data_IF_516409064875
#
_entry.id   IF_516409064875
#
_cell.length_a   1.000
_cell.length_b   1.000
_cell.length_c   1.000
_cell.angle_alpha   90.00
_cell.angle_beta   90.00
_cell.angle_gamma   90.00
#
_symmetry.space_group_name_H-M   'P 1'
#
loop_
_entity.id
_entity.type
_entity.pdbx_description
1 polymer ?
#
# COMPACT_ATOMS: atom_id res chain seq x y z
N UNK A 1 11.37 14.92 -0.15
CA UNK A 1 10.16 13.97 0.08
C UNK A 1 8.44 15.37 -0.11
N UNK A 2 7.65 14.68 -0.49
CA UNK A 2 6.42 15.66 -0.38
C UNK A 2 5.64 14.74 0.55
N UNK A 3 5.08 15.77 1.81
CA UNK A 3 3.62 15.09 2.53
C UNK A 3 2.36 15.81 2.28
N UNK A 4 1.52 15.08 3.04
CA UNK A 4 -0.04 15.52 2.58
C UNK A 4 -0.46 14.88 4.24
N UNK A 5 -1.56 15.70 4.24
CA UNK A 5 -2.68 15.34 5.33
C UNK A 5 -3.38 14.60 5.09
N UNK A 6 -3.83 13.32 5.88
CA UNK A 6 -4.36 12.59 5.81
C UNK A 6 -5.83 12.68 7.47
N UNK A 7 -6.63 12.49 6.85
CA UNK A 7 -8.02 12.79 7.85
C UNK A 7 -7.47 11.85 9.30
N UNK A 8 -7.55 12.30 10.46
CA UNK A 8 -7.84 12.11 11.43
C UNK A 8 -6.08 11.59 11.92
N UNK A 9 -5.11 11.71 11.11
CA UNK A 9 -3.53 11.62 11.21
C UNK A 9 -2.91 13.11 11.70
N UNK A 10 -2.62 13.43 12.73
CA UNK A 10 -2.26 14.54 13.37
C UNK A 10 -1.08 15.15 12.74
N UNK A 11 -0.03 13.79 12.11
CA UNK A 11 1.34 14.23 11.41
C UNK A 11 1.09 14.04 9.81
N UNK A 12 1.70 15.23 9.39
CA UNK A 12 1.96 15.02 7.80
C UNK A 12 2.51 13.50 7.39
N UNK A 13 1.94 13.12 6.39
CA UNK A 13 2.53 11.65 5.83
C UNK A 13 2.88 11.74 4.30
N UNK A 14 4.39 11.18 4.37
CA UNK A 14 5.41 10.93 3.04
C UNK A 14 4.14 10.43 2.21
N UNK A 15 4.44 10.89 0.81
CA UNK A 15 3.70 10.54 -0.55
C UNK A 15 4.22 9.27 -0.72
N UNK A 16 5.38 8.35 -0.41
CA UNK A 16 5.81 7.15 -0.53
C UNK A 16 5.91 6.57 0.91
N UNK A 17 5.25 5.66 1.39
CA UNK A 17 4.80 4.88 2.07
C UNK A 17 5.77 3.54 1.84
N UNK A 18 6.42 3.34 3.01
CA UNK A 18 7.42 1.92 2.94
C UNK A 18 6.52 0.92 3.73
N UNK A 19 6.67 -0.07 2.20
CA UNK A 19 5.67 -1.40 2.57
C UNK A 19 6.94 -2.31 3.03
N UNK A 20 6.43 -2.62 4.56
CA UNK A 20 7.82 -3.70 5.33
C UNK A 20 7.58 -5.09 4.66
N UNK A 21 6.47 -5.77 4.08
CA UNK A 21 6.27 -6.85 3.92
C UNK A 21 7.76 -7.21 2.89
N UNK A 22 8.66 -7.35 3.04
CA UNK A 22 10.27 -7.65 2.25
C UNK A 22 10.78 -8.44 3.40
N UNK A 23 11.99 -9.35 2.30
CA UNK A 23 12.57 -10.16 2.95
C UNK A 23 13.31 -10.09 4.01
N UNK A 24 14.21 -8.59 4.38
CA UNK A 24 14.75 -8.16 5.77
C UNK A 24 13.75 -8.45 6.70
N UNK A 25 12.72 -7.79 6.79
CA UNK A 25 11.62 -7.42 7.65
C UNK A 25 11.16 -9.13 7.81
N UNK A 26 10.92 -9.99 7.33
CA UNK A 26 11.07 -10.96 7.72
C UNK A 26 11.63 -11.85 8.39
N UNK A 27 12.72 -11.87 8.30
CA UNK A 27 14.07 -12.70 8.61
C UNK A 27 14.06 -11.71 10.25
N UNK A 28 13.88 -10.88 9.97
CA UNK A 28 13.86 -10.52 11.61
C UNK A 28 12.56 -10.26 12.74
N UNK A 29 12.00 -11.22 12.59
CA UNK A 29 11.08 -11.87 13.11
C UNK A 29 11.26 -12.39 14.21
N UNK A 30 11.22 -12.12 15.92
CA UNK A 30 11.49 -12.17 16.87
C UNK A 30 10.69 -13.80 17.40
N UNK A 31 9.26 -13.47 17.09
CA UNK A 31 8.30 -14.31 17.25
C UNK A 31 8.70 -15.94 17.02
N UNK A 32 9.72 -16.04 15.64
CA UNK A 32 9.63 -17.27 14.84
C UNK A 32 11.39 -17.51 14.86
N UNK A 33 12.52 -16.42 14.91
CA UNK A 33 13.73 -16.74 14.85
C UNK A 33 14.53 -16.15 16.24
N UNK A 34 14.06 -15.76 17.47
CA UNK A 34 15.04 -14.79 18.43
C UNK A 34 15.73 -16.33 18.69
N UNK A 35 15.73 -17.50 18.55
CA UNK A 35 16.78 -18.62 19.20
C UNK A 35 17.84 -18.99 17.95
N UNK A 36 17.51 -18.12 16.90
CA UNK A 36 18.68 -18.20 16.02
C UNK A 36 19.93 -18.15 15.80
N UNK A 37 21.09 -18.28 15.68
CA UNK A 37 22.60 -17.70 16.35
C UNK A 37 23.07 -16.28 15.60
N UNK A 38 22.23 -16.10 14.66
CA UNK A 38 22.21 -14.54 13.70
C UNK A 38 21.00 -13.85 13.78
N UNK A 39 20.09 -13.89 14.86
CA UNK A 39 19.14 -13.18 14.71
C UNK A 39 19.17 -11.77 15.29
N UNK A 40 20.29 -11.38 16.08
CA UNK A 40 20.53 -9.76 16.27
C UNK A 40 20.92 -9.40 14.67
N UNK A 41 22.14 -9.71 14.35
CA UNK A 41 22.04 -9.81 12.60
C UNK A 41 21.17 -9.08 11.99
N UNK A 42 20.36 -9.84 11.93
CA UNK A 42 18.81 -9.88 11.15
C UNK A 42 18.02 -8.94 11.82
N UNK A 43 18.00 -8.45 12.83
CA UNK A 43 17.10 -7.38 13.62
C UNK A 43 18.01 -6.32 12.89
N UNK A 44 19.53 -6.42 13.48
CA UNK A 44 20.01 -5.03 12.91
C UNK A 44 19.99 -4.34 11.87
N UNK A 45 20.09 -5.28 10.49
CA UNK A 45 19.72 -5.64 8.92
C UNK A 45 18.27 -4.61 8.58
N UNK A 46 17.69 -5.21 9.66
CA UNK A 46 16.31 -4.62 9.35
C UNK A 46 16.01 -3.07 9.97
N UNK A 47 17.25 -2.98 10.90
CA UNK A 47 17.16 -1.61 11.78
C UNK A 47 17.49 -0.72 10.53
N UNK A 48 18.71 -1.06 9.85
CA UNK A 48 19.67 -0.60 9.10
C UNK A 48 18.53 -0.05 7.63
N UNK A 49 17.82 -0.93 7.71
CA UNK A 49 17.18 -0.79 5.84
C UNK A 49 15.89 0.38 6.37
N UNK A 50 15.28 0.56 7.63
CA UNK A 50 14.48 1.17 8.20
C UNK A 50 14.63 2.51 8.55
N UNK A 51 16.37 2.72 9.84
CA UNK A 51 17.09 3.93 9.51
C UNK A 51 17.29 4.71 7.64
N UNK A 52 17.39 3.78 7.26
CA UNK A 52 17.45 4.26 5.20
C UNK A 52 16.41 4.85 4.86
N UNK A 53 14.85 4.34 5.26
CA UNK A 53 13.88 4.97 4.70
C UNK A 53 13.58 5.90 5.29
N UNK A 54 13.87 5.91 6.81
CA UNK A 54 13.66 7.40 7.70
C UNK A 54 14.58 8.18 7.14
N UNK A 55 15.86 8.72 7.33
CA UNK A 55 16.59 8.94 6.32
C UNK A 55 16.53 9.65 5.31
N UNK A 56 15.63 8.96 4.01
CA UNK A 56 15.11 9.61 2.88
C UNK A 56 13.81 10.53 2.81
N UNK A 57 13.31 10.76 4.01
CA UNK A 57 12.25 11.06 4.61
C UNK A 57 10.79 10.73 4.31
N UNK A 58 11.17 9.25 3.93
CA UNK A 58 9.78 8.29 4.77
C UNK A 58 9.47 8.23 6.00
N UNK A 59 8.62 8.84 6.42
CA UNK A 59 7.59 8.88 7.70
C UNK A 59 6.20 7.91 7.95
N UNK A 60 5.97 7.43 7.05
CA UNK A 60 4.45 6.76 7.07
C UNK A 60 5.19 5.07 6.71
N UNK A 61 5.26 4.13 7.43
CA UNK A 61 5.52 2.91 7.44
C UNK A 61 4.40 1.53 7.99
N UNK A 62 3.76 0.89 6.49
CA UNK A 62 2.94 0.02 5.86
C UNK A 62 3.43 -1.05 6.50
N UNK A 63 3.05 -2.02 7.57
CA UNK A 63 2.49 -2.93 8.09
C UNK A 63 0.96 -3.95 8.14
N UNK A 64 0.80 -5.68 8.80
CA UNK A 64 -0.04 -5.75 9.22
C UNK A 64 0.28 -6.66 10.03
N UNK A 65 -0.62 -7.49 10.34
CA UNK A 65 -0.65 -8.94 11.57
C UNK A 65 0.35 -10.21 11.42
N UNK A 66 0.40 -10.31 9.79
CA UNK A 66 1.23 -11.19 9.34
C UNK A 66 2.73 -10.41 8.60
N UNK A 67 2.93 -9.65 8.51
CA UNK A 67 4.30 -8.79 8.20
C UNK A 67 4.84 -7.44 8.96
N UNK A 68 5.92 -7.48 8.76
CA UNK A 68 6.80 -6.01 9.44
C UNK A 68 6.59 -5.44 11.26
N UNK A 69 5.54 -6.00 11.52
CA UNK A 69 4.90 -5.55 12.96
C UNK A 69 6.09 -5.31 14.02
N UNK A 70 6.75 -6.89 14.19
CA UNK A 70 7.82 -6.80 15.29
C UNK A 70 9.17 -5.95 15.20
N UNK A 71 9.74 -6.54 14.26
CA UNK A 71 10.79 -5.41 14.01
C UNK A 71 10.73 -3.86 13.92
N UNK A 72 9.27 -3.25 13.25
CA UNK A 72 9.35 -2.18 13.64
C UNK A 72 8.84 -1.93 14.33
N UNK A 73 8.32 -2.18 15.59
CA UNK A 73 8.04 -1.71 17.07
C UNK A 73 9.26 -2.02 17.40
N UNK A 74 10.16 -3.15 17.32
CA UNK A 74 11.49 -3.06 18.39
C UNK A 74 12.57 -1.79 17.48
N UNK A 75 12.03 -1.31 16.75
CA UNK A 75 13.06 -0.60 15.77
C UNK A 75 12.57 1.00 16.57
N UNK A 76 11.00 1.45 16.24
CA UNK A 76 10.76 2.55 16.76
C UNK A 76 10.92 3.20 18.50
N UNK A 77 10.75 1.63 19.18
CA UNK A 77 11.56 1.87 20.86
C UNK A 77 12.76 1.95 20.89
N UNK A 78 13.66 1.31 19.70
CA UNK A 78 15.26 1.55 20.00
C UNK A 78 16.00 2.77 19.94
N UNK A 79 14.78 3.45 18.61
CA UNK A 79 15.26 5.04 18.25
C UNK A 79 14.40 5.91 18.74
N UNK A 80 13.67 6.24 19.75
CA UNK A 80 12.74 7.02 20.16
C UNK A 80 11.71 7.55 19.05
N UNK A 81 10.74 6.82 18.31
CA UNK A 81 10.34 7.16 17.04
C UNK A 81 9.04 7.40 17.07
N UNK A 82 8.02 6.57 17.78
CA UNK A 82 6.45 6.55 18.16
C UNK A 82 5.89 7.75 16.97
N UNK A 83 6.67 9.08 18.09
CA UNK A 83 5.77 10.20 18.05
C UNK A 83 6.41 10.96 16.37
N UNK A 84 7.47 10.45 15.59
CA UNK A 84 7.70 11.02 14.55
C UNK A 84 7.27 9.64 13.23
N UNK A 85 6.86 8.81 13.09
CA UNK A 85 6.25 8.22 12.56
C UNK A 85 4.94 8.28 12.57
N UNK A 86 4.27 7.49 11.25
CA UNK A 86 3.21 7.21 10.83
C UNK A 86 2.95 5.88 10.57
N UNK A 87 1.98 5.18 11.54
CA UNK A 87 1.85 3.49 11.47
C UNK A 87 0.36 3.47 10.01
N UNK A 88 1.05 2.86 9.23
CA UNK A 88 -0.25 2.34 8.50
C UNK A 88 -0.54 0.68 8.63
N UNK A 89 -1.45 0.17 9.51
CA UNK A 89 -1.57 -1.13 10.03
C UNK A 89 -2.96 -1.50 9.71
N UNK A 90 -2.67 -3.21 9.32
CA UNK A 90 -3.93 -3.67 8.99
C UNK A 90 -4.09 -5.07 9.71
N UNK A 91 -5.53 -5.44 9.83
CA UNK A 91 -6.22 -6.21 10.46
C UNK A 91 -7.22 -6.62 9.81
N UNK A 92 -7.73 -8.25 10.05
CA UNK A 92 -8.68 -8.78 9.05
C UNK A 92 -8.70 -9.65 8.19
N UNK A 93 -6.83 -9.76 7.94
CA UNK A 93 -7.09 -10.81 7.35
C UNK A 93 -7.43 -12.30 7.27
N UNK A 94 -7.69 -12.37 5.86
CA UNK A 94 -7.84 -13.94 5.91
C UNK A 94 -7.18 -15.11 6.25
N UNK A 95 -6.87 -16.52 6.72
CA UNK A 95 -6.87 -17.21 6.87
C UNK A 95 -6.87 -18.62 5.97
N UNK A 96 -6.37 -19.61 5.52
CA UNK A 96 -6.85 -20.52 5.06
C UNK A 96 -8.04 -21.29 4.95
N UNK A 97 -8.59 -21.01 6.58
CA UNK A 97 -9.70 -21.60 6.75
C UNK A 97 -11.13 -20.96 7.12
N UNK A 98 -10.80 -19.80 6.69
CA UNK A 98 -12.13 -18.72 7.02
C UNK A 98 -11.43 -17.34 6.73
N UNK A 99 -12.41 -16.36 6.42
CA UNK A 99 -12.51 -14.86 6.24
C UNK A 99 -12.57 -14.20 7.68
N UNK A 100 -11.82 -13.42 8.09
CA UNK A 100 -11.31 -12.91 9.32
C UNK A 100 -12.04 -11.19 9.35
N UNK A 101 -13.64 -11.42 9.79
CA UNK A 101 -13.85 -9.78 9.56
C UNK A 101 -15.21 -9.78 10.85
N UNK A 102 -14.93 -10.21 11.63
CA UNK A 102 -16.20 -10.37 12.61
C UNK A 102 -15.52 -9.41 14.14
N UNK A 103 -16.11 -8.67 14.82
CA UNK A 103 -15.68 -7.82 15.81
C UNK A 103 -14.41 -8.46 16.52
N UNK A 104 -14.70 -9.59 16.97
CA UNK A 104 -13.43 -10.65 17.70
C UNK A 104 -12.32 -11.02 16.97
N UNK A 105 -12.35 -10.76 15.33
CA UNK A 105 -11.38 -10.80 14.67
C UNK A 105 -10.29 -9.74 14.47
N UNK A 106 -11.32 -8.61 14.62
CA UNK A 106 -10.80 -7.11 14.67
C UNK A 106 -10.39 -6.55 15.39
N UNK A 107 -10.75 -6.69 16.77
CA UNK A 107 -10.06 -6.05 17.88
C UNK A 107 -8.82 -7.24 18.43
N UNK A 108 -8.67 -8.42 18.03
CA UNK A 108 -7.74 -9.06 18.54
C UNK A 108 -6.65 -8.84 18.10
N UNK A 109 -6.48 -8.51 16.30
CA UNK A 109 -5.53 -8.37 15.53
C UNK A 109 -5.09 -6.62 16.09
N UNK A 110 -6.25 -6.00 16.01
CA UNK A 110 -5.54 -4.32 16.77
C UNK A 110 -4.95 -4.34 17.97
N UNK A 111 -4.98 -5.43 18.95
CA UNK A 111 -4.78 -5.59 20.32
C UNK A 111 -3.27 -6.29 19.85
N UNK A 112 -2.86 -7.12 19.10
CA UNK A 112 -2.09 -7.87 18.30
C UNK A 112 -0.74 -7.04 17.97
N UNK A 113 -1.41 -6.52 17.46
CA UNK A 113 -0.33 -4.89 16.13
C UNK A 113 -0.11 -4.68 17.13
N UNK A 114 -0.78 -3.39 18.63
CA UNK A 114 -0.26 -2.47 19.09
C UNK A 114 0.77 -3.40 20.06
N UNK A 115 0.21 -4.54 20.30
CA UNK A 115 1.50 -5.18 21.27
C UNK A 115 3.11 -5.30 20.94
N UNK A 116 2.54 -5.74 19.01
CA UNK A 116 4.20 -6.23 18.52
C UNK A 116 4.89 -5.07 18.16
N UNK A 117 3.71 -3.65 18.06
CA UNK A 117 4.10 -2.10 17.69
C UNK A 117 4.98 -1.66 18.99
N UNK A 118 4.91 -2.36 19.86
CA UNK A 118 5.14 -1.68 21.39
C UNK A 118 4.73 -0.13 21.17
N UNK A 119 3.10 -0.21 20.86
CA UNK A 119 2.57 1.08 20.90
C UNK A 119 1.32 1.08 21.57
N UNK A 120 0.41 1.99 21.82
CA UNK A 120 -0.76 2.52 22.30
C UNK A 120 -1.77 2.55 21.50
N UNK A 121 -1.52 3.29 20.17
CA UNK A 121 -2.54 3.69 19.31
C UNK A 121 -1.49 3.45 17.76
N UNK A 122 -2.65 3.52 16.86
CA UNK A 122 -2.27 2.95 15.21
C UNK A 122 -2.93 4.84 14.71
N UNK A 123 -1.85 5.58 13.80
CA UNK A 123 -2.70 6.24 12.87
C UNK A 123 -3.49 6.18 12.26
N UNK A 124 -3.42 5.19 11.40
CA UNK A 124 -4.41 4.27 10.52
C UNK A 124 -4.51 2.56 10.41
N UNK A 125 -5.62 2.69 10.79
CA UNK A 125 -5.79 1.03 10.84
C UNK A 125 -6.91 0.60 9.86
N UNK A 126 -6.84 -0.33 8.82
CA UNK A 126 -7.63 -0.42 7.79
C UNK A 126 -7.89 -2.13 7.64
N UNK A 127 -9.34 -2.53 7.67
CA UNK A 127 -9.25 -3.86 6.96
C UNK A 127 -8.59 -4.31 6.23
N UNK A 128 -8.31 -5.50 6.00
CA UNK A 128 -6.89 -5.59 5.01
C UNK A 128 -7.70 -6.47 3.78
N UNK A 129 -9.00 -7.27 4.06
CA UNK A 129 -10.24 -8.12 3.38
C UNK A 129 -11.60 -8.01 3.73
N UNK A 130 -12.10 -7.83 2.49
CA UNK A 130 -13.56 -7.76 2.93
C UNK A 130 -14.01 -9.25 2.76
N UNK A 131 -15.34 -9.40 3.99
CA UNK A 131 -16.48 -10.38 3.56
C UNK A 131 -17.84 -10.44 3.03
N UNK A 132 -18.09 -9.63 1.85
CA UNK A 132 -19.25 -9.07 1.65
C UNK A 132 -21.00 -10.51 2.54
N UNK A 133 -20.54 -11.30 2.63
CA UNK A 133 -21.74 -12.55 3.52
C UNK A 133 -21.70 -11.42 4.77
N UNK A 134 -20.84 -10.14 5.44
CA UNK A 134 -20.94 -10.33 6.72
C UNK A 134 -21.69 -8.79 6.70
N UNK A 135 -22.77 -7.84 7.25
CA UNK A 135 -23.08 -7.03 7.74
C UNK A 135 -22.11 -5.77 8.01
N UNK A 136 -22.10 -4.40 7.59
CA UNK A 136 -20.95 -3.59 7.86
C UNK A 136 -21.38 -3.07 9.21
N UNK A 137 -22.98 -3.02 9.31
CA UNK A 137 -23.33 -2.12 10.74
C UNK A 137 -22.08 -2.89 12.20
N UNK A 138 -22.06 -4.15 12.49
CA UNK A 138 -20.71 -4.34 13.32
C UNK A 138 -19.69 -4.42 13.19
N UNK A 139 -19.30 -4.11 12.06
CA UNK A 139 -17.61 -3.98 11.66
C UNK A 139 -17.26 -2.36 11.97
N UNK A 140 -18.45 -1.58 11.54
CA UNK A 140 -17.87 -0.12 11.51
C UNK A 140 -18.19 -0.04 13.15
N UNK A 141 -19.23 -0.53 13.90
CA UNK A 141 -19.75 -0.55 15.14
C UNK A 141 -18.08 -0.60 16.34
N UNK A 142 -17.55 -1.88 15.65
CA UNK A 142 -16.14 -2.47 16.64
C UNK A 142 -14.68 -1.39 15.95
N UNK A 143 -15.17 -0.65 15.05
CA UNK A 143 -13.96 0.20 14.27
C UNK A 143 -14.14 1.05 15.41
N UNK A 144 -15.59 1.57 15.14
CA UNK A 144 -15.60 2.91 15.92
C UNK A 144 -15.23 2.78 17.79
N UNK A 145 -15.90 1.42 17.94
CA UNK A 145 -15.00 1.47 19.43
C UNK A 145 -13.54 1.66 19.65
N UNK A 146 -13.20 1.26 18.74
CA UNK A 146 -11.40 1.27 18.92
C UNK A 146 -10.65 2.67 18.51
N UNK A 147 -11.65 3.43 17.79
CA UNK A 147 -11.38 4.83 17.37
C UNK A 147 -11.69 5.57 19.01
N UNK A 148 -12.92 5.45 19.47
CA UNK A 148 -13.25 6.15 20.65
C UNK A 148 -12.55 5.92 21.73
N UNK A 149 -11.70 4.49 22.20
CA UNK A 149 -11.00 4.04 22.89
C UNK A 149 -9.29 5.03 22.54
N UNK A 150 -9.44 5.49 21.82
CA UNK A 150 -7.74 6.49 21.31
C UNK A 150 -7.01 5.29 20.57
N UNK A 151 -7.11 4.11 20.29
CA UNK A 151 -6.75 2.45 19.73
C UNK A 151 -6.30 3.60 18.38
N UNK A 152 -7.01 3.54 17.65
CA UNK A 152 -7.14 3.99 16.53
C UNK A 152 -7.30 5.40 15.71
N UNK A 153 -6.71 5.70 14.69
CA UNK A 153 -6.85 7.41 14.63
C UNK A 153 -8.03 6.71 12.66
N UNK A 154 -7.62 7.58 11.63
CA UNK A 154 -8.20 6.80 10.66
C UNK A 154 -8.63 5.50 10.01
N UNK A 155 -9.79 5.67 10.13
CA UNK A 155 -10.64 4.06 10.23
C UNK A 155 -9.97 3.78 8.41
N UNK A 156 -10.50 2.93 8.11
CA UNK A 156 -10.01 2.77 6.27
C UNK A 156 -10.44 1.02 5.86
N UNK A 157 -10.45 0.93 4.29
CA UNK A 157 -10.27 -0.54 4.05
C UNK A 157 -9.48 -0.64 3.04
N UNK A 158 -8.66 -1.99 3.21
CA UNK A 158 -7.90 -2.08 1.99
C UNK A 158 -8.69 -3.29 1.31
N UNK A 159 -8.91 -3.62 -0.23
CA UNK A 159 -9.51 -4.52 -0.96
C UNK A 159 -11.41 -4.58 -0.98
N UNK A 160 -11.65 -3.46 -0.32
CA UNK A 160 -13.17 -3.24 -0.43
C UNK A 160 -13.59 -2.82 -1.64
N UNK A 161 -14.60 -3.07 -2.25
CA UNK A 161 -15.29 -2.66 -3.36
C UNK A 161 -15.98 -1.11 -3.07
N UNK A 162 -15.92 -0.54 -4.38
CA UNK A 162 -16.63 0.82 -3.69
C UNK A 162 -17.75 0.58 -3.30
N UNK A 163 -18.61 0.06 -3.81
CA UNK A 163 -20.45 -0.28 -3.29
C UNK A 163 -20.10 -0.69 -1.90
N UNK A 164 -19.10 -0.96 -1.06
CA UNK A 164 -19.12 -2.14 -0.16
C UNK A 164 -18.56 -0.65 1.06
N UNK A 165 -17.45 0.06 0.08
CA UNK A 165 -17.24 1.00 0.96
C UNK A 165 -17.89 2.01 1.45
N UNK A 166 -18.77 2.78 0.56
CA UNK A 166 -20.00 3.42 0.27
C UNK A 166 -21.25 3.17 1.26
N UNK A 167 -21.52 2.19 1.66
CA UNK A 167 -22.11 1.02 2.29
C UNK A 167 -21.96 1.01 3.81
N UNK A 168 -20.85 0.98 4.25
CA UNK A 168 -20.20 1.50 5.45
C UNK A 168 -20.42 2.12 6.12
N UNK A 169 -19.77 3.35 5.15
CA UNK A 169 -19.58 4.93 5.54
C UNK A 169 -20.99 5.63 5.56
N UNK A 170 -22.58 4.78 4.61
CA UNK A 170 -23.62 5.40 4.74
C UNK A 170 -24.32 5.10 6.63
N UNK A 171 -23.98 3.50 6.45
CA UNK A 171 -24.43 2.97 8.11
C UNK A 171 -23.36 4.35 8.83
N UNK A 172 -22.35 4.36 8.93
CA UNK A 172 -21.68 5.21 9.63
C UNK A 172 -22.47 6.62 10.04
N UNK A 173 -22.70 7.37 8.71
CA UNK A 173 -22.95 8.78 8.77
C UNK A 173 -24.41 8.22 9.38
N UNK A 174 -25.25 7.60 9.00
CA UNK A 174 -26.81 7.48 9.88
C UNK A 174 -26.84 7.29 11.31
N UNK A 175 -25.89 6.48 12.03
CA UNK A 175 -25.61 6.20 13.17
C UNK A 175 -24.56 7.17 13.95
N UNK A 176 -24.26 8.57 13.20
CA UNK A 176 -23.42 9.44 13.92
C UNK A 176 -22.10 8.49 14.53
N UNK A 177 -21.82 7.82 13.28
CA UNK A 177 -20.34 7.65 13.61
C UNK A 177 -19.69 7.91 13.01
N UNK A 178 -18.21 7.46 12.73
CA UNK A 178 -16.65 7.99 12.28
C UNK A 178 -16.54 6.94 10.84
N UNK A 179 -16.83 7.49 9.94
CA UNK A 179 -16.65 6.76 8.65
C UNK A 179 -15.54 6.37 8.40
N UNK A 180 -15.09 5.40 7.23
CA UNK A 180 -13.93 5.19 7.04
C UNK A 180 -13.52 6.72 5.74
N UNK A 181 -12.48 6.78 6.29
CA UNK A 181 -11.48 8.17 5.73
C UNK A 181 -9.93 7.77 4.99
N UNK A 182 -10.26 6.14 4.58
CA UNK A 182 -8.79 6.20 3.84
C UNK A 182 -9.20 4.98 3.09
N UNK A 183 -8.47 4.75 1.93
CA UNK A 183 -8.72 3.75 1.20
C UNK A 183 -7.16 3.08 0.61
N UNK A 184 -7.29 1.34 0.84
CA UNK A 184 -5.85 0.90 0.26
C UNK A 184 -6.04 -0.16 -1.08
N UNK A 185 -6.63 0.26 -2.22
CA UNK A 185 -6.77 -0.66 -3.04
C UNK A 185 -5.40 -0.76 -4.19
N UNK A 186 -5.43 -1.85 -4.93
CA UNK A 186 -4.19 -1.88 -6.36
C UNK A 186 -4.95 -0.76 -6.86
N UNK A 187 -3.39 -0.15 -7.26
CA UNK A 187 -3.24 1.12 -7.98
C UNK A 187 -1.82 1.41 -8.85
N UNK A 188 -1.84 1.45 -10.13
CA UNK A 188 -0.48 1.84 -10.60
C UNK A 188 -0.99 1.38 -12.12
N UNK A 189 0.24 1.71 -13.08
CA UNK A 189 0.01 1.78 -14.46
C UNK A 189 -0.53 0.49 -15.37
N UNK A 190 -0.24 -0.81 -14.45
CA UNK A 190 -0.64 -2.16 -14.88
C UNK A 190 -1.67 -2.08 -14.37
N UNK A 191 -2.96 -2.76 -15.63
CA UNK A 191 -4.03 -3.39 -14.95
C UNK A 191 -3.54 -4.76 -14.17
N UNK A 192 -4.34 -4.68 -12.93
CA UNK A 192 -4.30 -5.89 -12.53
C UNK A 192 -5.22 -7.05 -13.24
N UNK A 193 -5.23 -7.93 -13.86
CA UNK A 193 -6.09 -8.63 -14.79
C UNK A 193 -6.58 -9.78 -14.00
N UNK A 194 -5.91 -9.84 -13.47
CA UNK A 194 -5.86 -11.41 -12.29
C UNK A 194 -5.92 -11.15 -10.54
N UNK A 195 -6.44 -11.84 -10.35
CA UNK A 195 -6.38 -11.97 -8.26
C UNK A 195 -4.51 -12.55 -8.51
N UNK A 196 -3.87 -11.88 -7.91
CA UNK A 196 -2.53 -12.62 -7.34
C UNK A 196 -2.57 -14.17 -6.37
N UNK A 197 -3.66 -13.31 -5.90
CA UNK A 197 -3.60 -13.93 -4.18
C UNK A 197 -4.25 -14.84 -4.07
N UNK A 198 -5.24 -15.36 -5.31
CA UNK A 198 -6.13 -16.25 -4.91
C UNK A 198 -8.05 -15.49 -4.41
N UNK A 199 -8.14 -14.38 -5.06
CA UNK A 199 -9.17 -13.91 -4.50
C UNK A 199 -9.47 -12.71 -3.43
N UNK A 200 -10.62 -12.08 -3.73
CA UNK A 200 -10.76 -10.58 -2.44
C UNK A 200 -9.35 -9.55 -2.73
N UNK A 201 -8.85 -9.16 -4.03
CA UNK A 201 -8.16 -8.06 -4.23
C UNK A 201 -8.82 -7.31 -5.27
N UNK A 202 -9.33 -6.03 -4.80
CA UNK A 202 -9.41 -4.61 -5.48
C UNK A 202 -8.43 -4.16 -6.23
N UNK A 203 -8.87 -3.81 -7.93
CA UNK A 203 -7.89 -2.87 -8.10
C UNK A 203 -8.86 -1.55 -8.73
N UNK A 204 -8.00 -0.59 -8.51
CA UNK A 204 -8.80 0.62 -9.32
C UNK A 204 -8.14 1.25 -10.61
N UNK A 205 -6.57 0.63 -10.75
CA UNK A 205 -6.38 0.59 -12.10
C UNK A 205 -6.92 0.26 -13.30
N UNK A 206 -6.85 0.87 -14.78
CA UNK A 206 -7.57 0.31 -15.65
C UNK A 206 -8.70 1.03 -15.99
N UNK A 207 -9.79 0.37 -16.98
CA UNK A 207 -10.98 1.38 -17.40
C UNK A 207 -12.04 1.06 -16.24
N UNK A 208 -11.96 -0.01 -15.26
CA UNK A 208 -12.91 -0.67 -14.60
C UNK A 208 -12.68 -0.31 -13.31
N UNK A 209 -11.20 0.47 -12.83
CA UNK A 209 -11.28 1.36 -11.68
C UNK A 209 -11.89 2.78 -11.62
N UNK A 210 -12.15 3.10 -12.98
CA UNK A 210 -12.35 4.73 -13.29
C UNK A 210 -13.67 5.75 -12.47
N UNK A 211 -14.62 4.16 -12.37
CA UNK A 211 -15.97 4.69 -11.11
C UNK A 211 -15.55 4.91 -9.74
N UNK A 212 -14.49 4.21 -9.32
CA UNK A 212 -13.99 4.42 -7.76
C UNK A 212 -13.00 5.75 -7.68
N UNK A 213 -11.73 5.68 -9.10
CA UNK A 213 -11.21 6.83 -8.21
C UNK A 213 -11.61 8.50 -8.55
N UNK A 214 -12.90 8.24 -9.63
CA UNK A 214 -13.66 9.22 -9.29
C UNK A 214 -14.64 9.75 -8.37
N UNK A 215 -14.82 8.72 -7.67
CA UNK A 215 -15.55 8.80 -6.16
C UNK A 215 -14.34 9.26 -4.93
N UNK A 216 -13.52 8.80 -5.35
CA UNK A 216 -12.22 9.08 -3.80
C UNK A 216 -11.84 10.35 -4.20
N UNK A 217 -11.36 10.84 -5.95
CA UNK A 217 -11.11 12.47 -5.75
C UNK A 217 -12.29 12.95 -5.36
N UNK A 218 -13.31 12.97 -5.64
CA UNK A 218 -14.97 13.65 -5.58
C UNK A 218 -15.00 13.82 -3.89
N UNK A 219 -14.72 13.00 -2.99
CA UNK A 219 -15.26 12.77 -1.56
C UNK A 219 -13.60 13.09 -1.00
N UNK A 220 -12.38 13.11 -1.58
CA UNK A 220 -11.40 13.83 -0.88
C UNK A 220 -10.48 12.70 -0.01
N UNK A 221 -10.84 11.41 -0.45
CA UNK A 221 -10.46 10.13 0.37
C UNK A 221 -9.27 9.82 0.01
N UNK A 222 -8.03 9.42 0.72
CA UNK A 222 -6.75 9.50 0.40
C UNK A 222 -6.30 7.70 -0.15
N UNK A 223 -5.96 7.86 -0.98
CA UNK A 223 -5.75 6.45 -1.35
C UNK A 223 -3.98 6.07 -1.19
N UNK A 224 -3.90 5.03 -0.58
CA UNK A 224 -3.10 4.57 -0.46
C UNK A 224 -2.69 2.99 -0.93
N UNK A 225 -1.90 3.29 -2.16
CA UNK A 225 -1.63 2.33 -3.52
C UNK A 225 -1.10 1.08 -3.28
N UNK A 226 -1.23 -0.04 -3.00
CA UNK A 226 -0.26 -1.15 -3.53
C UNK A 226 0.11 -1.31 -5.08
N UNK A 227 1.06 -2.17 -4.69
CA UNK A 227 1.99 -2.60 -5.69
C UNK A 227 1.97 -1.60 -6.92
N UNK A 228 2.90 0.21 -6.80
CA UNK A 228 2.26 0.70 -7.33
C UNK A 228 3.19 0.34 -9.00
N UNK A 229 4.14 0.21 -8.99
CA UNK A 229 5.33 -0.21 -9.70
C UNK A 229 4.88 -1.91 -10.47
N UNK A 230 3.73 -2.82 -10.07
CA UNK A 230 2.98 -3.94 -10.45
C UNK A 230 3.98 -5.47 -9.95
N UNK A 231 4.40 -4.77 -9.22
CA UNK A 231 5.34 -5.90 -8.46
C UNK A 231 6.85 -6.03 -8.97
N UNK A 232 7.33 -5.30 -9.84
CA UNK A 232 8.36 -4.91 -10.57
C UNK A 232 8.22 -5.14 -11.69
N UNK A 233 7.40 -5.30 -12.37
CA UNK A 233 7.23 -5.21 -14.03
C UNK A 233 7.69 -4.17 -14.46
N UNK A 234 7.13 -2.74 -13.84
CA UNK A 234 7.77 -1.94 -14.27
C UNK A 234 9.34 -1.11 -13.32
N UNK A 235 10.21 -2.36 -13.26
CA UNK A 235 11.24 -2.10 -12.21
C UNK A 235 11.95 -1.86 -13.50
N UNK A 236 12.34 -1.98 -14.39
CA UNK A 236 13.47 -1.65 -15.34
C UNK A 236 13.96 -3.33 -15.73
N UNK A 237 13.91 -4.20 -14.81
CA UNK A 237 14.10 -5.16 -15.26
C UNK A 237 14.02 -6.06 -16.23
N UNK A 238 12.91 -6.06 -16.23
CA UNK A 238 12.17 -6.70 -17.42
C UNK A 238 11.65 -5.61 -18.59
N UNK A 239 12.18 -6.18 -19.77
CA UNK A 239 11.85 -5.24 -21.10
C UNK A 239 9.98 -5.44 -22.20
N UNK A 240 10.11 -4.68 -23.01
CA UNK A 240 8.67 -5.28 -23.45
C UNK A 240 9.51 -5.91 -24.73
N UNK A 241 10.48 -6.46 -25.00
CA UNK A 241 11.08 -7.05 -26.16
C UNK A 241 11.33 -8.45 -25.89
N UNK A 242 11.35 -8.71 -24.76
CA UNK A 242 11.05 -10.39 -24.00
C UNK A 242 10.42 -10.71 -22.98
N UNK A 243 8.74 -10.72 -23.45
CA UNK A 243 7.83 -10.70 -22.72
C UNK A 243 7.97 -12.35 -21.56
N UNK A 244 8.67 -13.50 -22.42
CA UNK A 244 8.66 -14.78 -21.99
C UNK A 244 9.76 -14.69 -20.78
N UNK A 245 10.62 -13.64 -20.34
CA UNK A 245 11.51 -13.45 -19.09
C UNK A 245 10.93 -13.01 -17.82
N UNK A 246 9.78 -12.84 -17.71
CA UNK A 246 8.67 -12.16 -16.73
C UNK A 246 8.93 -13.39 -15.97
N UNK A 247 8.59 -14.32 -16.28
CA UNK A 247 8.58 -15.66 -15.23
C UNK A 247 9.95 -16.22 -14.84
N UNK A 248 11.09 -15.73 -14.77
CA UNK A 248 12.55 -15.61 -14.73
C UNK A 248 12.73 -14.26 -13.67
N UNK A 249 11.85 -13.13 -14.26
CA UNK A 249 12.45 -11.97 -13.11
C UNK A 249 11.30 -11.30 -12.19
N UNK A 250 10.36 -11.80 -12.14
CA UNK A 250 9.15 -11.60 -11.49
C UNK A 250 8.94 -12.98 -10.75
N UNK A 251 8.20 -12.74 -9.44
CA UNK A 251 7.54 -13.34 -8.69
C UNK A 251 5.49 -14.18 -9.52
N UNK A 252 5.33 -15.38 -9.07
CA UNK A 252 4.60 -16.00 -9.10
C UNK A 252 3.04 -14.96 -9.23
N UNK A 253 3.01 -14.43 -8.60
CA UNK A 253 2.10 -13.49 -8.00
C UNK A 253 2.01 -11.92 -9.32
N UNK A 254 3.15 -11.56 -9.91
CA UNK A 254 3.68 -10.76 -10.28
C UNK A 254 3.40 -11.29 -11.78
N UNK A 255 3.58 -12.47 -11.79
CA UNK A 255 3.24 -13.20 -13.30
C UNK A 255 2.07 -13.05 -13.56
N UNK A 256 0.88 -13.96 -12.62
CA UNK A 256 -0.39 -14.36 -12.82
C UNK A 256 -0.96 -12.74 -12.61
N UNK A 257 -0.87 -11.55 -12.13
CA UNK A 257 -1.74 -10.77 -11.86
C UNK A 257 -1.34 -9.15 -13.27
N UNK A 258 -0.11 -9.25 -13.79
CA UNK A 258 0.19 -8.16 -14.42
C UNK A 258 0.87 -8.53 -15.64
N UNK A 259 0.89 -10.23 -16.33
CA UNK A 259 1.83 -10.54 -17.82
C UNK A 259 0.34 -10.25 -18.62
N UNK A 260 0.04 -9.42 -19.80
CA UNK A 260 -0.86 -9.38 -20.24
C UNK A 260 -0.81 -8.66 -21.63
N UNK A 261 -0.84 -8.78 -22.47
CA UNK A 261 -0.21 -7.76 -23.83
C UNK A 261 -0.49 -6.56 -23.81
N UNK A 262 -1.72 -5.81 -23.09
CA UNK A 262 -1.49 -4.91 -22.99
C UNK A 262 -0.83 -4.01 -21.94
N UNK A 263 -0.72 -4.54 -20.90
CA UNK A 263 0.53 -4.04 -20.00
C UNK A 263 1.92 -4.08 -20.52
N UNK A 264 2.05 -5.22 -21.29
CA UNK A 264 3.76 -5.58 -22.16
C UNK A 264 3.73 -4.05 -23.14
N UNK A 265 2.48 -3.55 -23.57
CA UNK A 265 2.54 -2.24 -24.58
C UNK A 265 2.64 -1.54 -23.70
N UNK A 266 2.03 -1.39 -22.21
CA UNK A 266 2.32 0.14 -21.13
C UNK A 266 3.59 0.09 -21.16
N UNK A 267 4.36 -0.55 -21.30
CA UNK A 267 5.85 -0.82 -20.72
C UNK A 267 6.36 -0.91 -21.94
N UNK A 268 6.50 -0.74 -22.88
CA UNK A 268 7.04 -0.52 -24.14
C UNK A 268 6.80 0.88 -24.29
N UNK A 269 5.39 1.53 -24.06
CA UNK A 269 5.32 3.07 -23.70
C UNK A 269 6.00 3.87 -22.83
N UNK A 270 6.08 3.20 -21.61
CA UNK A 270 7.09 3.49 -20.42
C UNK A 270 8.50 3.44 -20.96
N UNK A 271 9.29 2.58 -21.80
CA UNK A 271 10.58 2.49 -22.55
C UNK A 271 10.93 3.60 -23.17
N UNK A 272 10.52 4.08 -23.96
CA UNK A 272 10.39 5.48 -25.10
C UNK A 272 10.06 6.20 -24.10
N UNK A 273 9.23 6.77 -23.60
CA UNK A 273 9.00 7.57 -22.90
C UNK A 273 10.26 8.12 -21.58
N UNK A 274 10.98 6.87 -21.05
CA UNK A 274 11.83 7.19 -20.31
C UNK A 274 13.50 7.34 -21.15
N UNK A 275 13.56 6.54 -21.92
CA UNK A 275 14.73 7.16 -23.38
C UNK A 275 14.98 8.31 -23.46
N UNK A 276 13.32 8.73 -23.87
CA UNK A 276 13.09 10.27 -24.28
C UNK A 276 13.57 11.31 -23.30
N UNK A 277 13.19 11.06 -22.40
CA UNK A 277 13.30 11.53 -20.58
C UNK A 277 14.37 11.63 -19.85
N UNK A 278 15.12 10.63 -20.46
CA UNK A 278 16.09 10.60 -19.89
C UNK A 278 16.23 9.89 -18.19
N UNK A 279 15.71 9.34 -18.14
CA UNK A 279 15.06 8.58 -16.68
C UNK A 279 14.93 7.55 -16.58
N UNK A 280 14.81 6.43 -15.32
CA UNK A 280 14.40 4.81 -15.49
C UNK A 280 12.90 4.91 -15.78
N UNK A 281 12.35 3.48 -16.45
CA UNK A 281 11.14 3.14 -16.57
C UNK A 281 10.32 3.39 -15.25
N UNK A 282 10.87 3.11 -14.31
CA UNK A 282 10.07 2.96 -13.11
C UNK A 282 9.69 4.40 -11.93
N UNK A 283 10.73 5.24 -12.95
CA UNK A 283 10.05 6.72 -12.44
C UNK A 283 9.05 7.09 -13.35
N UNK A 284 9.19 6.96 -14.44
CA UNK A 284 7.73 7.11 -15.24
C UNK A 284 6.47 6.54 -15.10
N UNK A 285 6.53 5.08 -14.81
CA UNK A 285 5.52 4.33 -14.49
C UNK A 285 4.72 4.80 -12.64
N UNK A 286 6.16 5.41 -11.93
CA UNK A 286 5.41 5.60 -10.34
C UNK A 286 4.78 7.57 -10.71
N UNK A 287 5.65 8.23 -11.27
CA UNK A 287 5.03 9.46 -11.64
C UNK A 287 3.87 9.91 -12.67
N UNK A 288 3.55 8.28 -13.35
CA UNK A 288 2.23 8.17 -13.86
C UNK A 288 0.87 8.42 -12.72
N UNK A 289 1.29 7.49 -11.59
CA UNK A 289 0.28 7.61 -10.44
C UNK A 289 -0.25 8.97 -9.89
N UNK A 290 1.42 9.77 -9.38
CA UNK A 290 1.02 11.09 -9.29
C UNK A 290 0.84 12.04 -10.29
N UNK A 291 0.59 11.98 -11.53
CA UNK A 291 -0.33 12.97 -12.36
C UNK A 291 -1.73 12.94 -12.03
N UNK A 292 -2.33 11.70 -11.56
CA UNK A 292 -3.75 12.17 -11.18
C UNK A 292 -3.69 13.27 -10.29
N UNK A 293 -3.71 14.44 -10.44
CA UNK A 293 -3.84 15.64 -9.46
C UNK A 293 -5.16 15.62 -8.69
N UNK A 294 -6.10 15.17 -8.93
CA UNK A 294 -7.56 15.40 -8.05
C UNK A 294 -7.25 14.15 -7.54
N UNK A 295 -6.75 12.57 -7.64
CA UNK A 295 -6.65 11.75 -6.59
C UNK A 295 -5.39 12.10 -5.64
N UNK A 296 -5.70 11.65 -4.33
CA UNK A 296 -5.41 12.30 -3.10
C UNK A 296 -4.43 10.72 -2.68
N UNK A 297 -3.18 10.22 -3.78
CA UNK A 297 -2.43 9.42 -4.17
C UNK A 297 -1.22 9.69 -2.73
N UNK A 298 -1.06 7.89 -2.45
CA UNK A 298 0.31 8.21 -1.15
C UNK A 298 0.71 6.41 -1.93
N UNK A 299 1.97 6.40 -2.73
CA UNK A 299 2.36 5.22 -3.18
C UNK A 299 3.10 3.95 -2.01
N UNK A 300 2.58 2.79 -1.79
CA UNK A 300 3.55 1.77 -0.63
C UNK A 300 4.43 1.25 -1.98
N UNK A 301 5.65 1.46 -1.45
CA UNK A 301 6.92 0.72 -1.70
C UNK A 301 7.25 0.41 -1.07
N UNK A 302 8.02 -1.93 -1.82
CA UNK A 302 8.74 -2.48 -0.70
C UNK A 302 9.90 -2.23 -1.41
N UNK A 303 10.56 -1.35 -1.98
CA UNK A 303 12.08 -2.05 -2.46
C UNK A 303 12.52 -1.21 -1.31
N UNK A 304 13.67 -2.60 -0.98
CA UNK A 304 14.91 -2.92 -0.07
C UNK A 304 16.39 -1.92 -1.08
N UNK A 305 16.07 -1.33 -1.95
CA UNK A 305 17.35 -0.36 -2.32
C UNK A 305 17.04 1.16 -2.50
N UNK A 306 17.89 1.32 -1.66
CA UNK A 306 18.03 3.26 -1.66
C UNK A 306 18.01 3.87 -2.66
N UNK A 307 18.62 3.54 -3.39
CA UNK A 307 18.71 4.17 -4.99
C UNK A 307 17.29 4.32 -5.46
N UNK A 308 16.53 3.02 -5.71
CA UNK A 308 15.65 2.64 -6.09
C UNK A 308 14.26 3.70 -5.52
N UNK A 309 14.33 4.14 -4.02
CA UNK A 309 13.49 4.98 -3.13
C UNK A 309 14.06 6.03 -3.01
N UNK A 310 14.79 6.61 -3.99
CA UNK A 310 15.18 8.17 -4.22
C UNK A 310 14.70 8.03 -5.58
N UNK A 311 14.71 7.21 -6.54
CA UNK A 311 13.65 7.44 -7.84
C UNK A 311 12.52 7.41 -7.40
N UNK A 312 11.61 6.70 -7.02
CA UNK A 312 9.83 6.81 -6.47
C UNK A 312 9.97 7.80 -5.82
N UNK A 313 10.26 8.64 -5.13
CA UNK A 313 10.75 10.15 -4.07
C UNK A 313 10.63 10.90 -5.30
N UNK A 314 11.79 10.56 -6.09
CA UNK A 314 11.83 11.69 -7.24
C UNK A 314 10.36 11.79 -8.20
N UNK A 315 9.78 10.69 -8.20
CA UNK A 315 8.78 10.87 -8.96
C UNK A 315 6.90 11.37 -8.69
N UNK A 316 7.66 11.40 -7.32
CA UNK A 316 6.16 12.21 -6.83
C UNK A 316 6.18 13.91 -7.27
N UNK A 317 6.88 14.30 -8.16
CA UNK A 317 6.73 15.88 -8.38
C UNK A 317 7.24 15.78 -9.99
N UNK A 318 7.76 14.50 -10.61
CA UNK A 318 8.25 14.69 -11.81
C UNK A 318 6.99 14.87 -13.08
N UNK A 319 7.45 15.86 -13.80
CA UNK A 319 5.72 16.32 -14.68
C UNK A 319 5.66 15.27 -15.93
N UNK A 320 4.58 14.98 -15.88
CA UNK A 320 3.95 14.13 -16.93
C UNK A 320 2.85 15.02 -17.27
N UNK A 321 3.00 14.76 -19.20
CA UNK A 321 1.70 16.02 -19.57
C UNK A 321 -0.05 15.35 -19.71
N UNK A 322 -0.93 15.40 -19.68
CA UNK A 322 -1.97 15.03 -20.03
C UNK A 322 -1.92 13.74 -21.20
N UNK A 323 -1.29 14.45 -22.35
CA UNK A 323 -0.96 13.40 -23.43
C UNK A 323 -0.07 12.43 -23.07
N UNK A 324 0.41 12.53 -22.02
CA UNK A 324 2.04 11.21 -21.56
C UNK A 324 1.00 10.53 -21.27
N UNK A 325 0.11 10.87 -20.07
CA UNK A 325 -0.56 10.06 -18.96
C UNK A 325 -1.53 9.14 -19.89
N UNK A 326 -2.30 9.67 -20.83
CA UNK A 326 -3.25 9.35 -21.78
C UNK A 326 -2.60 7.86 -22.71
N UNK A 327 -1.38 8.05 -23.12
CA UNK A 327 -0.86 7.31 -24.43
C UNK A 327 -0.28 6.21 -23.35
N UNK A 328 0.40 6.36 -22.22
CA UNK A 328 0.87 5.65 -21.48
C UNK A 328 -0.30 4.56 -20.21
N UNK A 329 -1.59 4.93 -20.66
CA UNK A 329 -2.76 4.49 -20.24
C UNK A 329 -3.41 3.83 -21.63
N UNK A 330 -2.87 3.67 -22.65
CA UNK A 330 -3.38 3.37 -23.61
C UNK A 330 -4.86 3.49 -24.18
N UNK A 331 -4.94 5.01 -23.80
CA UNK A 331 -6.54 5.86 -24.42
C UNK A 331 -6.03 6.85 -25.00
N UNK A 332 -4.85 6.69 -26.21
CA UNK A 332 -4.76 8.21 -27.35
C UNK A 332 -3.46 6.96 -27.90
N UNK A 333 -3.28 7.55 -29.09
CA UNK A 333 -2.00 6.92 -29.96
C UNK A 333 -1.44 8.22 -29.81
N UNK A 334 0.25 8.31 -30.16
CA UNK A 334 1.43 9.52 -30.36
C UNK A 334 1.75 9.60 -31.40
#
# INVERSE_FOLDING_TARGET
>A
MIYASVPHVDKPVSRIVFGTATPKMFAAFRSVYESAPDFDQRLETAFSLLDSMYALGVNCFDCADHYGEEPLGEWMEARGLRDKVVILAKGAHHNRWRKRITDFDILHDCHNTLAKLKTDHLDMYLLHRDDPAMPVGPIVDVLNRLYDEGKIGAIGASNWTLERFQEANDYALKHGLQPFSVVSPNFGLADQVNDPWGGGCVTISGPNGRAARRFYAENHIPVFAYSPLARGFFSGRLDSAHPERAAELMDEAGVKGYCCPENFKRLRRCEILAKEKGVPVAQIAMAWIFSHKDLDVFALSGSTNVENQKLNIAACEYPLTAEECAWLDLTCER
#
